data_IF_610111527262
#
_entry.id   IF_610111527262
#
_cell.length_a   1.000
_cell.length_b   1.000
_cell.length_c   1.000
_cell.angle_alpha   90.00
_cell.angle_beta   90.00
_cell.angle_gamma   90.00
#
_symmetry.space_group_name_H-M   'P 1'
#
loop_
_entity.id
_entity.type
_entity.pdbx_description
1 polymer ?
#
# COMPACT_ATOMS: atom_id res chain seq x y z
N UNK A 1 -40.02 18.23 45.57
CA UNK A 1 -39.07 18.24 44.25
C UNK A 1 -38.22 18.88 44.36
N UNK A 2 -36.68 18.74 43.46
CA UNK A 2 -35.81 18.95 43.76
C UNK A 2 -34.13 18.48 44.20
N UNK A 3 -33.86 16.99 44.26
CA UNK A 3 -32.95 16.88 44.95
C UNK A 3 -31.88 17.07 43.48
N UNK A 4 -30.77 17.97 43.38
CA UNK A 4 -29.64 17.95 42.82
C UNK A 4 -28.93 17.07 42.67
N UNK A 5 -28.82 16.53 41.50
CA UNK A 5 -27.54 14.83 42.07
C UNK A 5 -26.08 15.47 41.13
N UNK A 6 -25.24 15.79 42.42
CA UNK A 6 -23.99 15.60 41.82
C UNK A 6 -23.23 14.87 41.03
N UNK A 7 -22.62 15.47 40.24
CA UNK A 7 -21.55 14.64 39.14
C UNK A 7 -20.38 14.59 39.78
N UNK A 8 -19.43 12.98 39.70
CA UNK A 8 -18.45 12.19 39.83
C UNK A 8 -17.33 13.33 39.30
N UNK A 9 -15.89 13.84 40.10
CA UNK A 9 -14.72 13.91 39.80
C UNK A 9 -14.25 13.45 38.50
N UNK A 10 -13.96 14.48 37.57
CA UNK A 10 -12.86 13.75 36.56
C UNK A 10 -11.40 13.55 37.10
N UNK A 11 -10.90 12.20 37.59
CA UNK A 11 -9.56 12.35 37.39
C UNK A 11 -8.93 12.36 36.34
N UNK A 12 -8.06 13.45 36.17
CA UNK A 12 -6.63 13.63 34.92
C UNK A 12 -6.40 12.42 34.57
N UNK A 13 -6.44 11.68 34.24
CA UNK A 13 -5.41 10.51 33.35
C UNK A 13 -4.45 11.52 32.27
N UNK A 14 -3.09 11.92 32.93
CA UNK A 14 -2.14 12.81 31.96
C UNK A 14 -1.84 11.78 30.60
N UNK A 15 -1.86 12.83 29.59
CA UNK A 15 -1.33 12.53 28.63
C UNK A 15 -0.29 11.94 28.48
N UNK A 16 0.31 10.97 27.99
CA UNK A 16 1.54 10.23 27.39
C UNK A 16 0.86 9.99 26.12
N UNK A 17 1.25 11.42 25.35
CA UNK A 17 1.67 11.69 23.76
C UNK A 17 3.19 11.09 23.75
N UNK A 18 3.13 10.01 23.34
CA UNK A 18 4.21 9.85 22.81
C UNK A 18 4.40 10.22 21.52
N UNK A 19 4.25 11.62 20.60
CA UNK A 19 4.66 12.26 19.55
C UNK A 19 6.16 12.18 19.42
N UNK A 20 6.83 11.07 18.89
CA UNK A 20 7.84 10.71 18.43
C UNK A 20 8.53 12.23 17.69
N UNK A 21 9.54 13.43 17.73
CA UNK A 21 9.70 14.16 17.01
C UNK A 21 9.89 13.79 15.42
N UNK A 22 9.18 14.28 14.70
CA UNK A 22 8.63 13.53 13.40
C UNK A 22 9.67 15.14 13.24
N UNK A 23 10.36 15.04 12.32
CA UNK A 23 11.12 16.09 11.21
C UNK A 23 9.90 16.46 10.65
N UNK A 24 9.63 17.97 10.79
CA UNK A 24 8.62 18.90 9.81
C UNK A 24 8.33 18.65 8.42
N UNK A 25 7.62 17.12 8.30
CA UNK A 25 7.40 16.59 7.19
C UNK A 25 6.30 17.82 6.50
N UNK A 26 6.53 18.84 4.98
CA UNK A 26 5.56 19.67 4.55
C UNK A 26 4.55 19.12 3.93
N UNK A 27 3.72 17.67 4.20
CA UNK A 27 3.08 16.51 4.17
C UNK A 27 1.55 17.60 4.32
N UNK A 28 1.35 17.68 3.30
CA UNK A 28 -0.48 18.58 3.40
C UNK A 28 -1.55 17.59 3.85
N UNK A 29 -1.24 16.45 3.40
CA UNK A 29 -2.41 15.31 3.47
C UNK A 29 -1.53 13.95 3.56
N UNK A 30 -2.24 13.57 4.29
CA UNK A 30 -2.22 11.48 4.67
C UNK A 30 -2.27 11.23 3.13
N UNK A 31 -1.52 10.09 3.09
CA UNK A 31 -1.70 9.32 1.52
C UNK A 31 -2.93 8.36 1.00
N UNK A 32 -3.15 8.67 0.34
CA UNK A 32 -4.22 7.99 -0.67
C UNK A 32 -3.96 6.21 -0.37
N UNK A 33 -5.27 5.49 -0.67
CA UNK A 33 -4.98 3.99 -0.15
C UNK A 33 -4.02 3.11 -1.54
N UNK A 34 -4.46 3.99 -3.25
CA UNK A 34 -3.99 3.82 -4.47
C UNK A 34 -2.55 4.02 -4.53
N UNK A 35 -2.07 5.05 -3.86
CA UNK A 35 -0.34 5.08 -3.22
C UNK A 35 -0.07 4.40 -2.36
N UNK A 36 -0.49 4.23 -1.30
CA UNK A 36 0.19 3.16 -0.41
C UNK A 36 0.44 1.51 -0.97
N UNK A 37 -0.52 1.22 -2.40
CA UNK A 37 -0.72 0.52 -3.05
C UNK A 37 0.54 0.09 -3.95
N UNK A 38 0.77 1.51 -4.95
CA UNK A 38 1.37 1.49 -5.55
C UNK A 38 3.06 1.77 -5.15
N UNK A 39 3.35 1.84 -4.03
CA UNK A 39 4.44 2.16 -3.08
C UNK A 39 4.66 0.53 -2.76
N UNK A 40 3.51 -0.28 -2.25
CA UNK A 40 4.09 -1.81 -1.74
C UNK A 40 4.90 -2.48 -2.72
N UNK A 41 3.84 -2.32 -3.93
CA UNK A 41 3.73 -3.31 -5.10
C UNK A 41 5.36 -2.89 -5.84
N UNK A 42 5.68 -1.57 -6.13
CA UNK A 42 6.93 -1.30 -6.80
C UNK A 42 8.13 -1.78 -5.72
N UNK A 43 8.22 -1.42 -3.98
CA UNK A 43 8.92 -1.84 -3.27
C UNK A 43 9.40 -2.95 -3.34
N UNK A 44 7.97 -4.05 -3.98
CA UNK A 44 8.84 -5.45 -4.02
C UNK A 44 8.75 -5.87 -5.29
N UNK A 45 8.71 -5.46 -6.04
CA UNK A 45 9.25 -5.53 -7.41
C UNK A 45 8.75 -6.94 -7.88
N UNK A 46 9.97 -7.56 -8.01
CA UNK A 46 9.38 -8.94 -8.94
C UNK A 46 9.17 -9.97 -7.64
N UNK A 47 9.51 -10.03 -6.58
CA UNK A 47 8.77 -10.91 -5.38
C UNK A 47 7.22 -10.46 -5.64
N UNK A 48 6.47 -9.38 -5.81
CA UNK A 48 4.93 -8.99 -5.83
C UNK A 48 4.63 -9.13 -4.50
N UNK A 49 3.52 -9.22 -4.79
CA UNK A 49 2.63 -8.83 -3.00
C UNK A 49 1.22 -9.74 -3.18
N UNK A 50 1.20 -10.64 -1.91
CA UNK A 50 -0.21 -11.21 -1.57
C UNK A 50 -1.09 -10.33 -0.79
N UNK A 51 -2.16 -10.47 -0.53
CA UNK A 51 -3.63 -10.25 0.28
C UNK A 51 -2.75 -9.91 1.77
N UNK A 52 -2.80 -11.12 2.11
CA UNK A 52 -2.00 -10.42 3.83
C UNK A 52 -0.30 -9.82 3.75
N UNK A 53 0.14 -10.07 3.17
CA UNK A 53 1.40 -8.76 2.89
C UNK A 53 0.98 -7.39 2.51
N UNK A 54 -0.10 -7.03 2.06
CA UNK A 54 -0.89 -5.91 1.75
C UNK A 54 -1.49 -5.76 2.95
N UNK A 55 -2.33 -6.48 3.66
CA UNK A 55 -2.91 -5.84 4.84
C UNK A 55 -2.21 -5.76 5.94
N UNK A 56 -0.54 -6.49 6.18
CA UNK A 56 0.35 -6.16 7.18
C UNK A 56 0.35 -4.65 6.95
N UNK A 57 1.19 -4.57 5.60
CA UNK A 57 2.03 -3.06 5.49
C UNK A 57 0.90 -1.67 5.29
N UNK A 58 -0.27 -2.04 4.84
CA UNK A 58 -1.45 -0.80 4.75
C UNK A 58 -2.97 -1.22 4.89
N UNK A 59 -3.26 -2.35 5.57
CA UNK A 59 -4.52 -2.72 5.86
C UNK A 59 -5.73 -3.03 4.68
N UNK A 60 -4.74 -3.45 3.18
CA UNK A 60 -5.40 -4.02 2.15
C UNK A 60 -6.17 -5.16 3.05
N UNK A 61 -7.20 -4.92 2.62
CA UNK A 61 -8.54 -6.35 2.87
C UNK A 61 -8.58 -6.76 1.07
N UNK A 62 -8.99 -6.02 0.17
CA UNK A 62 -9.29 -7.04 -0.96
C UNK A 62 -8.60 -5.66 -1.79
N UNK A 63 -6.87 -6.89 -1.66
CA UNK A 63 -6.33 -6.86 -2.88
C UNK A 63 -6.49 -7.10 -4.36
N UNK A 64 -7.10 -7.65 -4.68
CA UNK A 64 -7.60 -8.34 -6.16
C UNK A 64 -8.41 -7.38 -6.45
N UNK A 65 -9.19 -6.52 -5.60
CA UNK A 65 -10.42 -4.96 -6.49
C UNK A 65 -9.52 -4.08 -6.37
N UNK A 66 -8.26 -3.66 -5.92
CA UNK A 66 -7.15 -2.79 -6.17
C UNK A 66 -6.72 -2.78 -7.22
N UNK A 67 -6.15 -4.20 -7.45
CA UNK A 67 -5.30 -4.50 -8.43
C UNK A 67 -6.36 -4.59 -9.93
N UNK A 68 -7.23 -4.65 -9.84
CA UNK A 68 -8.14 -5.13 -11.05
C UNK A 68 -8.65 -2.94 -11.08
N UNK A 69 -8.96 -2.49 -10.12
CA UNK A 69 -8.78 -0.54 -10.69
C UNK A 69 -7.84 -0.42 -11.30
N UNK A 70 -6.52 -0.70 -10.89
CA UNK A 70 -5.38 -0.55 -11.45
C UNK A 70 -4.86 -1.42 -12.85
N UNK A 71 -5.66 -1.84 -13.36
CA UNK A 71 -5.23 -2.51 -14.37
C UNK A 71 -6.61 -2.00 -15.48
N UNK A 72 -7.70 -1.79 -14.86
CA UNK A 72 -8.61 -1.56 -16.01
C UNK A 72 -9.30 0.31 -16.08
N UNK A 73 -8.65 1.12 -14.87
CA UNK A 73 -8.67 2.11 -15.40
C UNK A 73 -7.76 3.11 -15.20
N UNK A 74 -6.62 2.39 -14.86
CA UNK A 74 -4.87 2.83 -15.48
C UNK A 74 -3.98 2.13 -16.50
N UNK A 75 -4.31 1.51 -16.70
CA UNK A 75 -3.62 0.90 -18.01
C UNK A 75 -2.62 -0.15 -17.54
N UNK A 76 -2.29 -0.35 -15.99
CA UNK A 76 -1.50 -0.93 -15.59
C UNK A 76 -1.24 -2.47 -15.49
N UNK A 77 -0.41 -3.07 -16.22
CA UNK A 77 -0.45 -4.44 -16.40
C UNK A 77 0.12 -5.30 -15.13
N UNK A 78 -0.01 -6.29 -14.81
CA UNK A 78 -0.38 -7.49 -13.65
C UNK A 78 -0.44 -8.75 -14.10
N UNK A 79 0.82 -9.71 -13.40
CA UNK A 79 0.72 -10.89 -13.71
C UNK A 79 0.49 -11.82 -12.26
N UNK A 80 -0.42 -12.37 -12.40
CA UNK A 80 -0.63 -13.23 -10.85
C UNK A 80 -0.63 -14.85 -10.76
N UNK A 81 -0.42 -15.09 -9.75
CA UNK A 81 -0.21 -16.56 -9.88
C UNK A 81 -0.51 -17.31 -8.41
N UNK A 82 -1.25 -18.50 -7.74
CA UNK A 82 -1.13 -18.69 -7.05
C UNK A 82 -0.19 -18.36 -5.94
N UNK A 83 0.06 -18.20 -4.88
CA UNK A 83 1.11 -18.72 -3.81
C UNK A 83 0.75 -19.58 -2.90
N UNK A 84 1.31 -20.96 -2.85
CA UNK A 84 0.97 -21.71 -1.91
C UNK A 84 1.80 -21.63 -1.04
N UNK A 85 2.59 -21.11 -0.69
CA UNK A 85 3.38 -20.46 1.14
C UNK A 85 2.30 -20.18 1.84
N UNK A 86 1.18 -18.88 1.25
CA UNK A 86 0.22 -18.63 2.13
C UNK A 86 -1.01 -19.56 2.69
N UNK A 87 -0.74 -20.57 2.27
CA UNK A 87 -1.71 -22.38 2.49
C UNK A 87 -1.34 -22.52 4.23
N UNK A 88 -1.60 -22.43 5.20
CA UNK A 88 -1.45 -22.97 6.71
C UNK A 88 -2.31 -23.91 7.03
N UNK A 89 -3.13 -24.27 6.79
CA UNK A 89 -4.20 -25.78 7.02
C UNK A 89 -4.74 -26.09 5.73
N UNK A 90 -5.18 -27.57 5.92
CA UNK A 90 -6.01 -28.41 4.70
C UNK A 90 -7.51 -27.89 4.74
N UNK A 91 -7.08 -27.61 3.31
CA UNK A 91 -8.36 -27.13 2.16
C UNK A 91 -8.70 -26.11 2.27
N UNK A 92 -7.33 -25.25 2.71
CA UNK A 92 -7.30 -23.52 2.58
C UNK A 92 -6.40 -23.20 1.15
N UNK A 93 -7.27 -21.95 0.30
CA UNK A 93 -7.06 -21.83 -0.60
C UNK A 93 -5.82 -20.77 -1.07
N UNK A 94 -4.82 -21.39 -1.83
CA UNK A 94 -3.60 -19.85 -1.93
C UNK A 94 -4.44 -18.98 -2.23
N UNK A 95 -3.53 -17.56 -1.40
CA UNK A 95 -3.96 -16.07 -2.00
C UNK A 95 -3.34 -16.11 -3.57
N UNK A 96 -3.42 -15.44 -4.35
CA UNK A 96 -2.62 -14.97 -5.64
C UNK A 96 -1.80 -13.76 -4.96
N UNK A 97 -0.57 -13.84 -5.85
CA UNK A 97 0.81 -12.77 -5.80
C UNK A 97 1.00 -12.41 -6.94
N UNK A 98 0.78 -11.17 -6.65
CA UNK A 98 0.52 -9.77 -7.70
C UNK A 98 1.68 -9.52 -8.04
N UNK A 99 2.52 -9.38 -9.49
CA UNK A 99 3.76 -8.22 -9.77
C UNK A 99 3.44 -7.51 -11.38
N UNK A 100 3.87 -6.38 -11.30
CA UNK A 100 3.62 -5.68 -12.28
C UNK A 100 4.61 -6.57 -13.76
N UNK A 101 3.93 -6.97 -15.27
CA UNK A 101 3.98 -7.53 -15.72
C UNK A 101 5.02 -7.48 -16.50
N UNK A 102 4.98 -6.14 -16.78
CA UNK A 102 6.49 -5.29 -17.70
C UNK A 102 7.07 -4.30 -17.35
N UNK A 103 8.17 -4.15 -17.72
CA UNK A 103 9.28 -2.28 -17.07
C UNK A 103 8.09 -1.36 -17.63
N UNK A 104 7.37 -1.04 -18.74
CA UNK A 104 6.53 -0.03 -19.14
C UNK A 104 5.39 0.12 -18.10
N UNK A 105 4.76 -0.96 -17.30
CA UNK A 105 3.90 -0.81 -16.72
C UNK A 105 4.41 -0.36 -15.44
N UNK A 106 5.52 -0.91 -14.87
CA UNK A 106 6.58 -0.05 -14.08
C UNK A 106 6.86 1.32 -13.79
N UNK A 107 7.22 1.58 -14.82
CA UNK A 107 7.04 3.42 -15.52
C UNK A 107 6.23 3.77 -15.19
N UNK A 108 4.57 3.13 -15.69
CA UNK A 108 3.14 3.77 -15.72
C UNK A 108 2.86 4.17 -13.95
N UNK A 109 3.32 2.93 -13.25
CA UNK A 109 2.94 2.83 -11.31
C UNK A 109 3.83 3.80 -11.12
N UNK A 110 5.27 3.95 -11.56
CA UNK A 110 6.11 5.15 -10.58
C UNK A 110 5.33 6.39 -10.99
N UNK A 111 4.91 6.48 -11.97
CA UNK A 111 4.71 8.14 -12.85
C UNK A 111 3.23 8.26 -12.18
N UNK A 112 2.65 7.21 -11.56
CA UNK A 112 1.26 7.57 -11.17
C UNK A 112 1.67 7.61 -9.59
N UNK A 113 2.34 6.77 -9.44
CA UNK A 113 2.66 7.10 -7.28
C UNK A 113 3.35 8.39 -7.30
N UNK A 114 4.07 8.95 -8.50
CA UNK A 114 5.10 10.12 -7.68
C UNK A 114 3.84 11.22 -8.08
N UNK A 115 2.49 10.94 -8.72
CA UNK A 115 2.37 12.49 -9.01
C UNK A 115 1.00 12.22 -7.77
N UNK A 116 0.84 11.37 -7.14
CA UNK A 116 0.02 11.42 -5.64
C UNK A 116 1.08 12.01 -4.78
N UNK A 117 2.48 11.97 -4.76
CA UNK A 117 3.24 12.40 -4.12
C UNK A 117 3.68 13.79 -4.21
N UNK A 118 3.75 14.09 -5.70
CA UNK A 118 4.35 15.45 -5.53
C UNK A 118 2.74 16.51 -5.23
N UNK A 119 1.82 16.16 -5.37
CA UNK A 119 0.52 16.36 -4.74
C UNK A 119 0.19 16.56 -3.60
N UNK A 120 1.09 15.60 -2.75
CA UNK A 120 0.86 16.16 -1.45
C UNK A 120 2.36 16.66 -0.57
N UNK A 121 3.37 17.37 -1.48
CA UNK A 121 4.33 18.12 -1.21
C UNK A 121 5.78 17.07 -0.57
N UNK A 122 5.63 16.17 -1.62
CA UNK A 122 6.41 14.85 -1.42
C UNK A 122 7.59 15.03 -2.51
N UNK A 123 8.71 14.47 -2.00
CA UNK A 123 9.81 14.31 -3.37
C UNK A 123 9.38 13.14 -4.13
N UNK A 124 9.83 13.12 -5.37
CA UNK A 124 10.06 12.32 -6.28
C UNK A 124 10.69 10.68 -5.85
N UNK A 125 9.94 9.40 -5.72
CA UNK A 125 11.07 8.64 -5.36
C UNK A 125 11.15 7.65 -6.97
N UNK A 126 12.38 7.05 -6.57
CA UNK A 126 12.49 6.30 -7.83
C UNK A 126 12.55 4.87 -7.88
N UNK A 127 12.37 3.65 -8.60
CA UNK A 127 12.54 2.02 -8.12
C UNK A 127 13.10 1.23 -9.39
N UNK A 128 14.06 0.65 -9.41
CA UNK A 128 15.06 0.17 -10.42
C UNK A 128 14.40 -0.42 -11.03
N UNK A 129 14.49 -1.17 -12.63
CA UNK A 129 14.05 -1.97 -12.84
C UNK A 129 14.43 -3.19 -12.73
N UNK A 130 13.55 -4.29 -12.49
CA UNK A 130 13.62 -5.81 -12.07
C UNK A 130 13.06 -6.49 -13.27
N UNK A 131 12.60 -6.16 -14.36
CA UNK A 131 12.58 -6.52 -15.67
C UNK A 131 13.66 -6.66 -16.51
N UNK A 132 14.11 -7.60 -16.65
CA UNK A 132 15.38 -7.99 -17.71
C UNK A 132 14.91 -7.65 -18.43
N UNK A 133 15.56 -6.96 -19.27
CA UNK A 133 15.41 -6.20 -21.11
C UNK A 133 15.49 -7.57 -21.81
N UNK A 134 14.55 -8.11 -22.52
CA UNK A 134 13.87 -9.21 -22.76
C UNK A 134 15.11 -8.70 -24.49
N UNK A 135 16.44 -10.04 -24.15
CA UNK A 135 17.35 -9.78 -25.08
C UNK A 135 16.28 -10.04 -26.38
N UNK A 136 15.85 -9.29 -27.32
CA UNK A 136 15.41 -9.55 -28.45
C UNK A 136 16.00 -10.57 -29.20
N UNK A 137 16.02 -11.67 -29.59
CA UNK A 137 16.51 -12.58 -30.34
C UNK A 137 16.38 -12.15 -31.65
N UNK A 138 17.99 -11.93 -31.64
CA UNK A 138 18.32 -11.66 -33.21
C UNK A 138 18.43 -12.63 -34.58
#
# INVERSE_FOLDING_TARGET
MNKQKKAAPKDSLNNINTRTSQSQSNQTKPPFKVELALYAILHKGAQGITQPEAFNVYRESCLHTTISSLKNERGIGFVSEPDFETVVHFYQKPFNRYWLATDEDRVMALKLLNAYRSNRGLPKINFEAWHKPDSKAA
#
